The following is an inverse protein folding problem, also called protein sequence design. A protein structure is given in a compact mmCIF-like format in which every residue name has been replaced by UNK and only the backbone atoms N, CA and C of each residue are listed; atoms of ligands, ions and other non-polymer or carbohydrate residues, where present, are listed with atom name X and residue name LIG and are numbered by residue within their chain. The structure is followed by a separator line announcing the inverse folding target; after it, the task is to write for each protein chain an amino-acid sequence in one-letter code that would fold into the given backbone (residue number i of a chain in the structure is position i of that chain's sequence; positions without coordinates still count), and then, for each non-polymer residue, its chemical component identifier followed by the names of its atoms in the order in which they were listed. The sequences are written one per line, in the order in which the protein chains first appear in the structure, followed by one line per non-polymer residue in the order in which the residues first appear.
data_IF_122569726877
#
_entry.id   IF_122569726877
#
_cell.length_a   1.000
_cell.length_b   1.000
_cell.length_c   1.000
_cell.angle_alpha   90.00
_cell.angle_beta   90.00
_cell.angle_gamma   90.00
#
_symmetry.space_group_name_H-M   'P 1'
#
loop_
_entity.id
_entity.type
_entity.pdbx_description
1 polymer ?
#
# COMPACT_ATOMS: atom_id res chain seq x y z
N UNK A 1 21.09 4.81 -14.96
CA UNK A 1 20.07 3.81 -15.38
C UNK A 1 18.84 4.53 -16.65
N UNK A 2 18.68 3.72 -17.78
CA UNK A 2 17.19 3.93 -18.25
C UNK A 2 16.45 3.60 -17.57
N UNK A 3 15.00 4.34 -17.60
CA UNK A 3 14.14 4.17 -16.86
C UNK A 3 13.59 2.54 -17.00
N UNK A 4 13.39 1.94 -18.46
CA UNK A 4 13.45 1.35 -19.01
C UNK A 4 13.68 -0.17 -18.44
N UNK A 5 15.31 0.11 -18.08
CA UNK A 5 15.86 -1.14 -17.55
C UNK A 5 16.00 -1.15 -16.04
N UNK A 6 15.58 -0.19 -15.51
CA UNK A 6 15.25 0.35 -13.46
C UNK A 6 14.04 -0.62 -13.54
N UNK A 7 12.98 -0.60 -14.36
CA UNK A 7 11.68 -1.18 -14.47
C UNK A 7 11.86 -2.94 -14.94
N UNK A 8 12.76 -3.04 -15.74
CA UNK A 8 13.01 -4.16 -15.80
C UNK A 8 13.36 -5.27 -14.56
N UNK A 9 14.64 -4.47 -13.50
CA UNK A 9 14.93 -5.06 -12.96
C UNK A 9 14.16 -5.24 -11.76
N UNK A 10 13.03 -4.23 -11.62
CA UNK A 10 12.02 -4.31 -10.48
C UNK A 10 10.71 -5.11 -10.87
N UNK A 11 10.45 -5.82 -12.52
CA UNK A 11 9.56 -6.67 -12.42
C UNK A 11 10.45 -7.70 -12.10
N UNK A 12 11.86 -7.86 -12.20
CA UNK A 12 12.39 -9.19 -11.96
C UNK A 12 12.12 -9.09 -10.48
N UNK A 13 12.36 -8.63 -9.46
CA UNK A 13 13.00 -8.75 -8.52
C UNK A 13 11.38 -9.11 -7.77
N UNK A 14 10.05 -8.50 -8.21
CA UNK A 14 8.98 -9.00 -8.43
C UNK A 14 8.49 -10.57 -8.35
N UNK A 15 8.99 -11.08 -9.49
CA UNK A 15 9.36 -12.04 -9.66
C UNK A 15 9.95 -13.42 -8.66
N UNK A 16 11.00 -12.78 -8.48
CA UNK A 16 12.21 -13.31 -7.60
C UNK A 16 11.46 -13.30 -6.33
N UNK A 17 10.95 -12.88 -6.04
CA UNK A 17 10.18 -12.32 -4.51
C UNK A 17 9.21 -13.11 -4.45
N UNK A 18 8.39 -13.24 -5.60
CA UNK A 18 7.18 -14.61 -5.02
C UNK A 18 7.47 -15.93 -5.55
N UNK A 19 9.04 -16.22 -6.17
CA UNK A 19 9.32 -17.51 -5.83
C UNK A 19 10.16 -18.00 -4.82
N UNK A 20 10.42 -17.13 -4.06
CA UNK A 20 11.54 -17.22 -3.17
C UNK A 20 11.05 -16.99 -1.95
N UNK A 21 10.23 -16.17 -1.92
CA UNK A 21 10.65 -15.14 -0.68
C UNK A 21 11.23 -14.09 -0.21
N UNK A 22 11.50 -13.60 0.70
CA UNK A 22 12.56 -12.60 1.50
C UNK A 22 13.72 -13.14 2.44
N UNK A 23 13.21 -14.24 2.70
CA UNK A 23 14.65 -15.21 3.70
C UNK A 23 15.35 -15.63 2.62
N UNK A 24 14.84 -16.49 1.33
CA UNK A 24 16.15 -17.05 0.55
C UNK A 24 16.05 -16.18 -0.65
N UNK A 25 15.84 -15.20 -0.78
CA UNK A 25 16.26 -14.37 -2.16
C UNK A 25 17.05 -14.10 -2.31
N UNK A 26 18.40 -14.35 -3.39
CA UNK A 26 19.81 -13.95 -3.94
C UNK A 26 19.71 -12.97 -4.81
N UNK A 27 20.78 -12.17 -4.58
CA UNK A 27 20.60 -11.11 -6.17
C UNK A 27 21.22 -12.37 -7.39
N UNK A 28 21.27 -13.29 -7.39
CA UNK A 28 21.26 -14.28 -8.33
C UNK A 28 19.91 -14.67 -8.69
N UNK A 29 18.47 -14.88 -7.70
CA UNK A 29 17.77 -15.48 -8.68
C UNK A 29 17.20 -14.07 -8.89
N UNK A 30 17.22 -12.64 -8.63
CA UNK A 30 16.94 -11.34 -9.50
C UNK A 30 17.01 -11.34 -10.57
N UNK A 31 18.71 -11.64 -11.08
CA UNK A 31 19.59 -11.63 -12.01
C UNK A 31 18.58 -12.99 -13.02
N UNK A 32 18.73 -14.15 -12.37
CA UNK A 32 17.87 -15.02 -13.54
C UNK A 32 16.57 -14.83 -13.78
N UNK A 33 15.62 -13.82 -13.62
CA UNK A 33 14.47 -13.58 -13.50
C UNK A 33 14.96 -12.46 -14.44
N UNK A 34 15.85 -11.52 -14.99
CA UNK A 34 16.31 -11.21 -15.83
C UNK A 34 16.60 -11.05 -17.10
N UNK A 35 16.91 -9.80 -18.15
CA UNK A 35 18.24 -9.47 -18.60
C UNK A 35 19.16 -9.49 -18.50
N UNK A 36 19.31 -8.70 -17.47
CA UNK A 36 20.47 -8.37 -16.85
C UNK A 36 21.29 -9.62 -16.07
N UNK A 37 22.57 -9.52 -16.27
CA UNK A 37 23.81 -10.42 -15.11
C UNK A 37 23.70 -9.76 -13.72
N UNK A 38 23.90 -10.73 -13.12
CA UNK A 38 24.48 -10.46 -11.70
C UNK A 38 25.45 -9.46 -11.39
N UNK A 39 26.59 -9.10 -11.97
CA UNK A 39 27.24 -8.11 -12.31
C UNK A 39 26.80 -7.01 -13.08
N UNK A 40 25.83 -6.75 -13.37
CA UNK A 40 25.10 -5.45 -13.79
C UNK A 40 24.19 -4.91 -12.81
N UNK A 41 23.33 -5.93 -11.72
CA UNK A 41 22.34 -5.56 -10.54
C UNK A 41 23.61 -5.15 -9.83
N UNK A 42 24.87 -5.78 -9.37
CA UNK A 42 25.60 -5.31 -8.74
C UNK A 42 26.19 -3.98 -8.95
N UNK A 43 26.49 -3.40 -10.02
CA UNK A 43 26.99 -2.36 -10.64
C UNK A 43 25.84 -1.25 -10.08
N UNK A 44 24.75 -1.61 -10.09
CA UNK A 44 23.56 -0.54 -10.21
C UNK A 44 23.19 -0.37 -8.20
N UNK A 45 23.28 -1.94 -7.54
CA UNK A 45 22.88 -1.72 -5.95
C UNK A 45 24.39 -2.92 -5.09
N UNK A 46 24.21 -2.02 -4.08
CA UNK A 46 25.61 -2.61 -3.22
C UNK A 46 25.17 -4.05 -2.72
N UNK A 47 23.71 -4.39 -2.53
CA UNK A 47 23.63 -5.03 -1.88
C UNK A 47 22.12 -5.43 -2.50
N UNK A 48 21.45 -7.09 -1.93
CA UNK A 48 19.94 -7.47 -1.85
C UNK A 48 19.40 -5.84 -0.90
N UNK A 49 19.44 -5.76 -0.23
CA UNK A 49 18.86 -4.86 1.36
C UNK A 49 18.43 -3.14 -0.18
N UNK A 50 19.59 -2.78 -0.16
CA UNK A 50 19.79 -1.39 -1.53
C UNK A 50 18.87 -1.91 -2.49
N UNK A 51 18.86 -3.08 -3.19
CA UNK A 51 18.02 -2.90 -3.70
C UNK A 51 16.42 -3.50 -3.69
N UNK A 52 16.15 -3.90 -2.60
CA UNK A 52 14.89 -4.30 -1.96
C UNK A 52 14.27 -2.59 -1.33
N UNK A 53 15.17 -1.42 -1.01
CA UNK A 53 14.94 -0.55 -0.78
C UNK A 53 14.48 0.54 -1.66
N UNK A 54 14.96 -0.16 -3.13
CA UNK A 54 14.63 0.68 -4.56
C UNK A 54 13.59 -0.13 -4.85
N UNK A 55 13.59 -1.50 -4.89
CA UNK A 55 12.25 -2.17 -5.48
C UNK A 55 10.80 -1.13 -4.43
N UNK A 56 10.90 -1.19 -3.34
CA UNK A 56 9.74 -0.67 -2.21
C UNK A 56 9.54 1.09 -2.74
N UNK A 57 10.51 1.86 -2.86
CA UNK A 57 10.50 2.98 -3.75
C UNK A 57 9.04 2.86 -4.97
N UNK A 58 9.89 1.98 -5.74
CA UNK A 58 8.90 1.19 -7.17
C UNK A 58 7.49 0.77 -6.65
N UNK A 59 7.56 0.03 -5.84
CA UNK A 59 6.22 0.20 -5.14
C UNK A 59 5.22 1.20 -4.46
N UNK A 60 5.77 2.15 -4.12
CA UNK A 60 5.05 3.04 -3.45
C UNK A 60 4.48 3.88 -4.18
N UNK A 61 5.73 4.38 -5.73
CA UNK A 61 5.26 5.61 -6.70
C UNK A 61 4.33 4.71 -7.37
N UNK A 62 4.15 3.70 -7.76
CA UNK A 62 3.25 3.02 -8.57
C UNK A 62 1.97 2.59 -8.14
N UNK A 63 1.75 2.83 -6.66
CA UNK A 63 0.49 2.73 -5.37
C UNK A 63 0.36 4.47 -5.48
N UNK A 64 0.84 5.49 -5.75
CA UNK A 64 0.51 7.04 -6.17
C UNK A 64 -0.03 7.20 -7.29
N UNK A 65 0.77 6.64 -8.29
CA UNK A 65 -0.33 6.63 -9.37
C UNK A 65 -1.42 6.15 -9.50
N UNK A 66 -1.72 4.80 -9.09
CA UNK A 66 -3.00 4.10 -8.92
C UNK A 66 -3.75 5.10 -7.73
N UNK A 67 -3.25 5.62 -7.13
CA UNK A 67 -4.67 6.73 -6.00
C UNK A 67 -4.79 7.98 -7.05
N UNK A 68 -4.02 8.27 -7.81
CA UNK A 68 -4.04 9.89 -8.36
C UNK A 68 -4.72 9.56 -9.35
N UNK A 69 -5.07 8.30 -10.06
CA UNK A 69 -5.95 7.77 -11.02
C UNK A 69 -7.67 7.70 -10.38
N UNK A 70 -7.88 8.15 -9.14
CA UNK A 70 -9.30 8.04 -8.47
C UNK A 70 -10.28 9.56 -9.11
N UNK A 71 -10.72 9.10 -10.32
CA UNK A 71 -10.89 10.26 -10.99
C UNK A 71 -13.04 10.74 -10.00
N UNK A 72 -12.62 10.85 -9.19
CA UNK A 72 -14.14 10.75 -8.19
C UNK A 72 -14.12 11.72 -7.27
N UNK A 73 -15.18 12.81 -7.63
CA UNK A 73 -15.15 14.29 -6.66
C UNK A 73 -15.82 13.88 -5.50
N UNK A 74 -16.70 13.24 -5.35
CA UNK A 74 -17.33 12.78 -4.14
C UNK A 74 -16.81 12.56 -3.09
N UNK A 75 -16.38 13.01 -1.98
CA UNK A 75 -15.61 12.95 -0.76
C UNK A 75 -16.27 11.43 -0.03
N UNK A 76 -17.09 10.73 0.17
CA UNK A 76 -17.76 9.62 0.18
C UNK A 76 -17.15 8.30 -0.41
N UNK A 77 -17.34 8.33 -2.10
CA UNK A 77 -17.10 7.52 -2.80
C UNK A 77 -15.60 7.56 -3.25
N UNK A 78 -15.21 8.82 -2.71
CA UNK A 78 -13.47 9.15 -2.99
C UNK A 78 -12.66 7.96 -1.59
N UNK A 79 -13.68 8.40 -0.59
CA UNK A 79 -12.89 7.19 0.45
C UNK A 79 -13.24 6.26 0.73
N UNK A 80 -14.32 5.29 -0.73
CA UNK A 80 -14.84 4.18 -0.57
C UNK A 80 -14.11 3.84 -1.57
N UNK A 81 -13.58 4.44 -2.46
CA UNK A 81 -12.71 3.75 -3.70
C UNK A 81 -11.41 3.68 -3.64
N UNK A 82 -10.61 4.72 -2.45
CA UNK A 82 -9.04 4.19 -1.80
C UNK A 82 -9.25 3.28 -0.71
N UNK A 83 -10.48 2.61 0.09
CA UNK A 83 -10.38 1.63 0.74
C UNK A 83 -10.50 0.06 -0.05
N UNK A 84 -10.71 0.01 -1.63
CA UNK A 84 -11.14 -0.81 -2.25
C UNK A 84 -9.76 -1.00 -2.81
N UNK A 85 -9.11 -0.08 -3.57
CA UNK A 85 -7.45 0.13 -3.82
C UNK A 85 -6.64 -0.78 -3.04
N UNK A 86 -6.96 -0.16 -1.71
CA UNK A 86 -5.58 -1.01 -0.48
C UNK A 86 -5.80 -2.37 -0.48
N UNK A 87 -7.20 -2.46 -0.01
CA UNK A 87 -8.07 -3.99 0.05
C UNK A 87 -7.63 -5.09 -1.57
N UNK A 88 -7.62 -4.48 -2.51
CA UNK A 88 -7.35 -5.42 -3.89
C UNK A 88 -6.19 -6.14 -3.77
N UNK A 89 -6.87 -7.50 -4.04
CA UNK A 89 -5.44 -8.52 -3.89
C UNK A 89 -4.69 -7.86 -5.22
N UNK A 90 -3.16 -7.60 -4.66
CA UNK A 90 -1.73 -7.42 -5.77
C UNK A 90 -1.87 -8.54 -6.51
N UNK A 91 -1.54 -8.39 -7.99
CA UNK A 91 -0.87 -9.11 -8.89
C UNK A 91 -1.18 -10.82 -9.05
N UNK A 92 0.20 -11.51 -8.47
CA UNK A 92 0.02 -12.63 -8.13
C UNK A 92 -0.57 -12.87 -7.40
N UNK A 93 -0.59 -12.40 -6.18
CA UNK A 93 -1.56 -12.41 -4.49
C UNK A 93 -0.74 -12.97 -3.82
N UNK A 94 -1.37 -13.96 -2.86
CA UNK A 94 -0.75 -14.70 -1.41
C UNK A 94 0.54 -14.54 -1.61
N UNK A 95 1.58 -14.86 -2.52
CA UNK A 95 2.99 -15.18 -2.41
C UNK A 95 3.50 -14.01 -2.60
N UNK A 96 3.04 -12.78 -3.38
CA UNK A 96 3.99 -11.15 -3.27
C UNK A 96 3.67 -10.82 -1.78
N UNK A 97 2.23 -10.97 -1.27
CA UNK A 97 1.52 -10.21 0.11
C UNK A 97 2.57 -10.91 1.06
N UNK A 98 2.81 -12.36 1.36
CA UNK A 98 3.78 -12.91 2.06
C UNK A 98 5.27 -12.33 2.11
N UNK A 99 5.35 -12.02 1.14
CA UNK A 99 7.07 -11.82 0.66
C UNK A 99 7.12 -10.24 1.60
N UNK A 100 5.93 -9.26 0.95
CA UNK A 100 6.07 -7.95 1.68
C UNK A 100 5.65 -8.17 3.17
N UNK A 101 5.10 -8.92 3.67
CA UNK A 101 5.21 -9.07 5.17
C UNK A 101 6.46 -9.49 5.47
N UNK A 102 7.02 -10.35 5.21
CA UNK A 102 8.67 -10.88 5.75
C UNK A 102 9.30 -9.49 5.37
N UNK A 103 9.41 -8.77 4.59
CA UNK A 103 10.08 -7.28 4.41
C UNK A 103 9.94 -6.48 5.41
N UNK A 104 8.23 -6.65 5.96
CA UNK A 104 7.95 -5.77 7.10
C UNK A 104 8.33 -6.31 8.25
N UNK A 105 8.22 -7.52 8.58
CA UNK A 105 8.67 -8.26 9.70
C UNK A 105 10.69 -7.75 9.99
N UNK A 106 11.34 -7.41 8.98
CA UNK A 106 12.38 -6.68 9.01
C UNK A 106 12.65 -5.24 9.14
N UNK A 107 11.94 -4.37 9.15
CA UNK A 107 11.88 -3.18 9.30
C UNK A 107 12.29 -2.64 10.69
N UNK A 108 11.86 -3.86 12.05
CA UNK A 108 12.53 -2.85 13.57
C UNK A 108 14.13 -2.99 13.12
N UNK A 109 14.79 -4.09 12.68
CA UNK A 109 15.88 -4.09 12.57
C UNK A 109 16.87 -3.57 11.18
N UNK A 110 15.85 -2.90 10.20
CA UNK A 110 16.33 -2.55 8.97
C UNK A 110 16.20 -0.87 8.84
N UNK A 111 16.56 0.25 8.59
CA UNK A 111 16.30 1.40 8.70
C UNK A 111 15.55 1.67 7.64
N UNK A 112 16.47 1.60 6.21
CA UNK A 112 16.00 1.69 5.23
C UNK A 112 14.56 1.38 4.73
N UNK A 113 14.40 -0.27 5.32
CA UNK A 113 12.98 -0.44 5.30
C UNK A 113 11.64 0.19 6.04
N UNK A 114 12.18 0.69 6.85
CA UNK A 114 11.16 1.66 8.16
C UNK A 114 10.79 2.46 7.56
N UNK A 115 11.73 3.27 6.65
CA UNK A 115 12.08 4.70 6.65
C UNK A 115 10.85 4.32 5.44
N UNK A 116 11.13 3.45 4.49
CA UNK A 116 9.67 3.54 3.20
C UNK A 116 8.71 3.15 3.72
N UNK A 117 8.25 1.68 4.66
CA UNK A 117 6.99 1.83 4.89
C UNK A 117 6.80 3.19 5.55
N UNK A 118 7.15 3.45 6.28
CA UNK A 118 7.06 5.08 6.89
C UNK A 118 5.98 5.97 6.12
N UNK A 119 7.15 6.21 5.34
CA UNK A 119 6.52 7.29 3.83
C UNK A 119 5.12 6.93 3.21
N UNK A 120 5.21 4.99 3.19
CA UNK A 120 4.00 4.82 2.63
C UNK A 120 2.74 4.91 3.46
N UNK A 121 2.74 4.51 4.81
CA UNK A 121 2.02 5.13 5.90
C UNK A 121 1.15 6.27 6.23
N UNK A 122 2.35 7.22 5.52
CA UNK A 122 2.40 8.56 5.83
C UNK A 122 1.43 9.13 4.58
N UNK A 123 1.96 8.81 3.28
CA UNK A 123 1.13 8.80 1.74
C UNK A 123 -0.55 8.20 2.22
N UNK A 124 -0.58 7.36 2.81
CA UNK A 124 -2.15 6.42 3.12
C UNK A 124 -2.54 7.40 3.44
N UNK A 125 -1.95 7.95 5.37
CA UNK A 125 -2.63 8.96 5.79
C UNK A 125 -3.26 10.29 6.12
N UNK A 126 -1.92 10.83 4.51
CA UNK A 126 -2.56 12.23 4.19
C UNK A 126 -3.74 12.04 2.92
N UNK A 127 -3.63 11.23 2.62
CA UNK A 127 -4.81 11.24 1.10
C UNK A 127 -6.47 11.18 1.61
N UNK A 128 -5.70 9.88 2.85
CA UNK A 128 -7.52 9.76 3.47
C UNK A 128 -7.86 10.90 4.42
N UNK A 129 -6.90 11.82 4.90
CA UNK A 129 -6.53 13.10 5.38
C UNK A 129 -7.50 14.30 4.71
N UNK A 130 -6.94 14.30 3.72
CA UNK A 130 -7.43 15.03 2.31
C UNK A 130 -8.63 15.43 1.98
N UNK A 131 -9.11 14.13 2.17
CA UNK A 131 -10.39 13.34 1.38
C UNK A 131 -11.57 13.64 2.95
N UNK A 132 -10.86 13.93 3.68
CA UNK A 132 -11.62 13.83 4.95
C UNK A 132 -12.43 15.37 5.36
N UNK A 133 -10.73 15.90 5.65
CA UNK A 133 -11.03 17.43 5.16
C UNK A 133 -12.09 18.21 4.57
N UNK A 134 -11.98 17.54 2.63
CA UNK A 134 -12.91 18.15 1.73
C UNK A 134 -14.50 17.50 2.11
N UNK A 135 -14.79 16.52 2.37
CA UNK A 135 -15.91 16.02 2.73
C UNK A 135 -16.45 16.88 4.10
N UNK A 136 -15.86 16.78 5.31
CA UNK A 136 -16.29 18.09 6.43
C UNK A 136 -16.54 19.56 5.33
N UNK A 137 -15.78 19.78 4.83
CA UNK A 137 -15.54 21.64 4.49
C UNK A 137 -16.99 21.40 3.37
N UNK A 138 -17.34 20.16 2.61
CA UNK A 138 -18.43 20.38 1.67
C UNK A 138 -20.05 19.77 2.79
N UNK A 139 -19.68 19.57 3.86
CA UNK A 139 -21.01 18.85 4.37
C UNK A 139 -20.82 17.33 4.40
N UNK A 140 -20.30 16.50 3.69
CA UNK A 140 -20.64 15.47 3.40
C UNK A 140 -20.40 14.03 4.71
N UNK A 141 -19.47 14.63 5.19
CA UNK A 141 -18.73 14.63 6.52
C UNK A 141 -19.03 15.11 7.84
N UNK A 142 -19.53 13.99 8.89
CA UNK A 142 -19.99 15.23 10.07
C UNK A 142 -19.02 16.09 10.75
N UNK A 143 -19.28 17.41 10.94
CA UNK A 143 -18.34 18.51 11.13
C UNK A 143 -17.59 18.52 12.44
N UNK A 144 -17.67 17.24 13.09
CA UNK A 144 -17.19 16.96 14.97
C UNK A 144 -15.74 15.37 14.82
N UNK A 145 -15.78 15.03 13.71
CA UNK A 145 -14.71 14.27 13.50
C UNK A 145 -13.60 15.15 13.35
N UNK A 146 -12.58 14.54 13.83
CA UNK A 146 -10.59 14.49 13.44
C UNK A 146 -10.41 13.90 12.10
N UNK A 147 -10.23 14.92 11.19
CA UNK A 147 -9.97 13.80 9.68
C UNK A 147 -8.75 13.09 9.78
N UNK A 148 -7.80 13.82 11.12
CA UNK A 148 -6.52 13.08 10.88
C UNK A 148 -6.47 11.80 11.75
N UNK A 149 -7.12 12.12 13.29
CA UNK A 149 -7.45 10.78 13.57
C UNK A 149 -8.11 9.49 12.94
N UNK A 150 -9.06 9.99 12.15
CA UNK A 150 -9.90 9.29 11.46
C UNK A 150 -9.22 8.80 10.50
N UNK A 151 -8.32 8.83 9.51
CA UNK A 151 -7.65 8.51 8.75
C UNK A 151 -6.31 7.57 9.06
N UNK A 152 -5.58 8.02 10.37
CA UNK A 152 -5.13 7.18 10.89
C UNK A 152 -6.03 5.96 11.53
N UNK A 153 -6.36 5.96 12.26
CA UNK A 153 -7.76 4.61 12.32
C UNK A 153 -7.91 3.84 11.14
N UNK A 154 -7.98 4.37 10.22
CA UNK A 154 -8.68 3.84 8.67
C UNK A 154 -7.34 2.66 8.30
N UNK A 155 -6.39 3.36 8.47
CA UNK A 155 -5.13 3.03 7.55
C UNK A 155 -4.87 1.76 8.85
N UNK A 156 -4.68 1.95 9.94
CA UNK A 156 -4.74 0.99 10.98
C UNK A 156 -5.47 -0.44 10.09
N UNK A 157 -7.13 -0.33 10.53
CA UNK A 157 -7.58 -1.24 10.11
C UNK A 157 -7.02 -1.88 8.90
N UNK A 158 -7.06 -1.00 7.66
CA UNK A 158 -6.35 -1.79 6.49
C UNK A 158 -5.29 -2.52 6.39
N UNK A 159 -4.39 -1.69 7.23
CA UNK A 159 -2.87 -2.87 7.49
C UNK A 159 -3.12 -3.65 8.05
N UNK A 160 -4.11 -3.73 9.13
CA UNK A 160 -4.38 -5.26 9.74
C UNK A 160 -4.96 -6.24 9.05
N UNK A 161 -5.92 -5.30 8.64
CA UNK A 161 -6.86 -6.39 6.99
C UNK A 161 -5.85 -6.71 6.73
N UNK A 162 -5.25 -6.63 5.93
CA UNK A 162 -4.01 -7.04 4.54
C UNK A 162 -3.35 -8.12 5.03
N UNK A 163 -2.75 -7.83 6.78
CA UNK A 163 -1.93 -8.48 7.42
C UNK A 163 -2.66 -10.15 7.80
N UNK A 164 -3.99 -9.84 8.57
CA UNK A 164 -4.25 -11.03 8.76
C UNK A 164 -4.71 -11.87 7.46
N UNK A 165 -5.37 -11.46 5.84
CA UNK A 165 -5.59 -12.21 4.79
C UNK A 165 -4.11 -13.09 4.19
N UNK A 166 -3.00 -12.68 4.30
CA UNK A 166 -1.39 -13.59 4.80
C UNK A 166 -1.41 -14.53 5.97
N UNK A 167 -1.29 -13.82 7.52
CA UNK A 167 -1.15 -14.78 8.16
C UNK A 167 -1.92 -15.90 8.77
N UNK A 168 -3.14 -15.39 8.59
CA UNK A 168 -4.32 -16.33 8.96
C UNK A 168 -5.26 -16.81 8.09
N UNK A 169 -5.10 -16.34 6.67
CA UNK A 169 -6.44 -16.75 5.40
C UNK A 169 -7.43 -15.71 5.52
N UNK A 170 -7.50 -15.18 5.98
CA UNK A 170 -8.70 -14.51 6.68
C UNK A 170 -8.94 -13.27 5.44
N UNK A 171 -10.45 -13.48 4.42
CA UNK A 171 -10.97 -12.66 3.70
C UNK A 171 -10.81 -11.08 4.29
N UNK A 172 -10.06 -10.26 3.29
CA UNK A 172 -10.57 -8.73 3.63
C UNK A 172 -12.27 -8.36 3.04
N UNK A 173 -12.63 -9.04 3.03
CA UNK A 173 -14.22 -8.73 2.69
C UNK A 173 -15.42 -7.96 3.66
N UNK A 174 -14.92 -8.98 4.92
CA UNK A 174 -15.93 -8.28 6.15
C UNK A 174 -15.66 -7.35 6.37
N UNK A 175 -13.94 -6.64 6.58
CA UNK A 175 -13.15 -5.76 6.75
C UNK A 175 -14.01 -4.53 5.67
N UNK A 176 -14.12 -4.86 4.48
CA UNK A 176 -14.44 -4.13 4.18
C UNK A 176 -16.05 -3.69 3.91
N UNK A 177 -16.79 -4.55 4.34
CA UNK A 177 -17.97 -4.17 4.73
C UNK A 177 -18.14 -3.43 5.99
N UNK A 178 -17.81 -3.83 6.69
CA UNK A 178 -17.38 -3.42 8.06
C UNK A 178 -17.28 -1.90 8.17
N UNK A 179 -16.03 -1.21 7.26
CA UNK A 179 -15.43 -0.10 6.78
C UNK A 179 -16.85 0.77 6.36
N UNK A 180 -17.23 0.07 5.03
CA UNK A 180 -18.54 1.07 4.48
C UNK A 180 -19.66 1.21 5.55
N UNK A 181 -19.93 0.23 6.39
CA UNK A 181 -20.74 0.61 7.44
C UNK A 181 -20.35 1.42 8.14
N UNK A 182 -19.23 1.41 8.97
CA UNK A 182 -18.33 2.53 9.51
C UNK A 182 -18.73 3.90 9.19
N UNK A 183 -18.47 4.33 7.78
CA UNK A 183 -18.53 5.81 7.01
C UNK A 183 -19.68 5.79 7.59
N UNK A 184 -20.49 5.06 6.51
CA UNK A 184 -22.26 5.98 6.47
C UNK A 184 -22.66 6.19 7.55
N UNK A 185 -22.40 5.17 8.99
CA UNK A 185 -22.92 5.46 10.05
C UNK A 185 -22.30 6.44 11.15
N UNK A 186 -20.82 6.81 11.21
CA UNK A 186 -20.31 7.44 11.73
C UNK A 186 -19.43 8.60 11.04
N UNK A 187 -19.62 8.45 9.65
CA UNK A 187 -18.85 9.68 9.09
C UNK A 187 -19.52 10.48 8.36
N UNK A 188 -20.84 9.93 7.94
CA UNK A 188 -21.84 10.64 6.98
C UNK A 188 -22.61 11.54 7.89
N UNK A 189 -22.56 12.83 7.20
CA UNK A 189 -23.59 14.10 7.90
C UNK A 189 -24.53 13.19 7.86
N UNK A 190 -25.72 13.68 9.08
CA UNK A 190 -26.87 12.99 9.16
C UNK A 190 -27.78 14.52 8.42
N UNK A 191 -28.64 13.85 7.54
CA UNK A 191 -29.45 14.92 6.78
C UNK A 191 -30.66 15.13 8.29
N UNK A 192 -30.82 16.36 7.94
CA UNK A 192 -31.69 16.76 8.88
C UNK A 192 -33.28 16.35 8.08
N UNK A 193 -33.64 15.59 9.22
CA UNK A 193 -34.89 15.54 8.33
C UNK A 193 -35.93 16.32 9.11
N UNK A 194 -36.04 17.57 7.74
CA UNK A 194 -37.16 18.72 7.55
C UNK A 194 -38.56 17.95 7.79
N UNK A 195 -38.85 18.54 8.78
CA UNK A 195 -40.17 18.46 9.23
C UNK A 195 -41.18 19.14 8.88
#
# INVERSE_FOLDING_TARGET
MSDEAAEEIMCATYRALCANGYADLTMQDIADESTKSKAALHYHYDSKHDLLCAFLEYLYDGFVERTADIDVTDPHERLLAFVDIVLEKSGDGEAFETALLEIRAQAPYEPGFRERLAKFEEHLAGELTTTLEDGVAEGTFQSDIDPADTARFLVTVLTGATTERVTVGRSAECTKRMLREYVERNLLAQQEATA
#
